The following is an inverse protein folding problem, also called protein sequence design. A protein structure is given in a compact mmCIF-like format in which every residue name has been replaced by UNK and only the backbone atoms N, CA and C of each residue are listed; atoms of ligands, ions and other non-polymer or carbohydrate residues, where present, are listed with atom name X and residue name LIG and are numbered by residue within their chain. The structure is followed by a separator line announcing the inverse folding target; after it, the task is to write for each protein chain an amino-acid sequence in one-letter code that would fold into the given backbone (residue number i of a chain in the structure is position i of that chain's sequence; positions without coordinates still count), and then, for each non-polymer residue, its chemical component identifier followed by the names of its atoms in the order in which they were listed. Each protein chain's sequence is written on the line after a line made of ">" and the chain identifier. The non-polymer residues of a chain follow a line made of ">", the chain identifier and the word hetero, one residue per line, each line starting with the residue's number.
data_IF_684302321599
#
_entry.id   IF_684302321599
#
_cell.length_a   1.000
_cell.length_b   1.000
_cell.length_c   1.000
_cell.angle_alpha   90.00
_cell.angle_beta   90.00
_cell.angle_gamma   90.00
#
_symmetry.space_group_name_H-M   'P 1'
#
loop_
_entity.id
_entity.type
_entity.pdbx_description
1 polymer ?
#
# COMPACT_ATOMS: atom_id res chain seq x y z
N UNK A 1 -32.86 -6.17 -16.48
CA UNK A 1 -33.04 -4.85 -16.22
C UNK A 1 -31.11 -4.52 -16.38
N UNK A 2 -30.99 -4.58 -17.19
CA UNK A 2 -29.37 -4.18 -18.12
C UNK A 2 -29.05 -2.88 -17.14
N UNK A 3 -27.67 -2.78 -16.88
CA UNK A 3 -26.93 -1.57 -16.41
C UNK A 3 -25.78 -1.32 -16.36
N UNK A 4 -25.58 -2.03 -18.10
CA UNK A 4 -24.26 -1.95 -18.48
C UNK A 4 -24.34 -0.38 -19.07
N UNK A 5 -23.64 0.89 -17.90
CA UNK A 5 -23.42 1.42 -18.72
C UNK A 5 -21.61 1.63 -19.41
N UNK A 6 -21.69 1.30 -20.90
CA UNK A 6 -20.61 1.84 -21.34
C UNK A 6 -19.99 3.19 -20.84
N UNK A 7 -19.60 3.89 -19.77
CA UNK A 7 -18.93 5.27 -19.44
C UNK A 7 -17.76 5.18 -20.83
N UNK A 8 -17.85 6.31 -21.49
CA UNK A 8 -17.40 6.77 -22.62
C UNK A 8 -16.21 7.14 -21.77
N UNK A 9 -14.68 6.80 -22.41
CA UNK A 9 -13.70 7.78 -21.99
C UNK A 9 -12.14 7.23 -23.06
N UNK A 10 -11.37 7.90 -23.01
CA UNK A 10 -9.86 7.96 -23.44
C UNK A 10 -9.02 6.94 -22.17
N UNK A 11 -7.79 6.61 -22.46
CA UNK A 11 -7.10 5.96 -21.85
C UNK A 11 -6.82 6.22 -20.29
N UNK A 12 -8.18 5.87 -19.64
CA UNK A 12 -7.81 5.57 -17.99
C UNK A 12 -6.89 4.77 -17.31
N UNK A 13 -6.32 5.54 -16.48
CA UNK A 13 -4.92 4.60 -15.33
C UNK A 13 -5.84 3.34 -14.44
N UNK A 14 -5.89 2.29 -14.42
CA UNK A 14 -6.13 1.50 -13.56
C UNK A 14 -5.57 1.82 -12.04
N UNK A 15 -6.21 2.64 -11.32
CA UNK A 15 -5.95 3.11 -9.98
C UNK A 15 -6.75 2.54 -8.48
N UNK A 16 -6.15 1.69 -7.58
CA UNK A 16 -7.02 1.01 -6.52
C UNK A 16 -6.37 1.66 -5.27
N UNK A 17 -7.23 2.76 -4.43
CA UNK A 17 -6.55 2.45 -3.37
C UNK A 17 -7.85 1.90 -2.33
N UNK A 18 -7.06 1.11 -1.19
CA UNK A 18 -7.55 0.43 -0.04
C UNK A 18 -7.29 1.06 0.97
N UNK A 19 -7.88 0.52 1.61
CA UNK A 19 -7.53 -0.12 3.85
C UNK A 19 -7.51 -1.55 3.75
N UNK A 20 -6.99 -1.88 4.76
CA UNK A 20 -7.39 -2.81 5.31
C UNK A 20 -7.70 -2.97 7.10
N UNK A 21 -8.29 -3.12 7.11
CA UNK A 21 -9.00 -3.36 9.01
C UNK A 21 -8.41 -4.02 9.40
N UNK A 22 -7.83 -3.65 10.58
CA UNK A 22 -6.36 -3.85 11.77
C UNK A 22 -5.28 -3.95 11.25
N UNK A 23 -5.23 -3.81 10.15
CA UNK A 23 -3.51 -3.67 9.12
C UNK A 23 -3.28 -2.55 9.37
N UNK A 24 -2.03 -2.05 9.67
CA UNK A 24 -0.82 -0.92 9.17
C UNK A 24 -1.00 -0.74 7.63
N UNK A 25 -1.01 0.53 7.07
CA UNK A 25 -1.07 0.87 5.51
C UNK A 25 0.57 -0.06 5.06
N UNK A 26 1.56 0.40 5.69
CA UNK A 26 3.43 0.29 5.57
C UNK A 26 3.00 -1.27 6.16
N UNK A 27 2.61 -2.10 6.58
CA UNK A 27 2.65 -3.28 6.67
C UNK A 27 2.36 -4.09 5.87
N UNK A 28 0.94 -3.83 5.15
CA UNK A 28 0.61 -3.99 3.95
C UNK A 28 1.14 -4.07 3.02
N UNK A 29 1.79 -2.86 2.71
CA UNK A 29 2.83 -2.27 1.65
C UNK A 29 4.32 -3.01 1.94
N UNK A 30 4.40 -3.33 2.43
CA UNK A 30 5.74 -4.09 2.94
C UNK A 30 5.36 -6.09 3.37
N UNK A 31 4.34 -6.30 3.54
CA UNK A 31 4.18 -7.63 3.25
C UNK A 31 3.97 -8.05 1.50
N UNK A 32 2.82 -7.07 0.70
CA UNK A 32 2.82 -7.15 -0.63
C UNK A 32 4.24 -7.20 -1.15
N UNK A 33 4.99 -6.42 -1.16
CA UNK A 33 6.56 -6.30 -1.98
C UNK A 33 7.47 -7.34 -0.95
N UNK A 34 7.25 -8.00 -0.16
CA UNK A 34 8.29 -9.07 0.21
C UNK A 34 7.80 -10.58 -0.18
N UNK A 35 6.40 -10.23 0.12
CA UNK A 35 6.06 -12.48 0.00
C UNK A 35 5.64 -12.13 -1.35
N UNK A 36 5.30 -11.51 -1.92
CA UNK A 36 4.23 -11.44 -3.22
C UNK A 36 5.35 -10.78 -4.74
N UNK A 37 6.07 -9.75 -4.38
CA UNK A 37 6.92 -9.28 -5.11
C UNK A 37 6.02 -7.91 -5.63
N UNK A 38 5.43 -7.51 -5.53
CA UNK A 38 4.62 -6.65 -5.78
C UNK A 38 4.56 -5.27 -4.81
N UNK A 39 5.28 -4.31 -5.53
CA UNK A 39 5.42 -3.12 -5.37
C UNK A 39 4.24 -2.28 -5.57
N UNK A 40 3.67 -1.49 -4.19
CA UNK A 40 2.58 -0.64 -4.48
C UNK A 40 3.18 0.47 -3.11
N UNK A 41 2.28 1.44 -3.52
CA UNK A 41 2.35 3.29 -2.92
C UNK A 41 1.67 3.11 -1.86
N UNK A 42 2.01 3.70 -0.50
CA UNK A 42 1.41 3.66 0.72
C UNK A 42 1.84 4.71 1.47
N UNK A 43 0.87 5.18 2.30
CA UNK A 43 1.00 6.52 3.24
C UNK A 43 -0.23 7.56 3.82
N UNK A 44 0.47 8.21 4.70
CA UNK A 44 -0.81 9.22 4.94
C UNK A 44 -1.10 10.59 3.66
N UNK A 45 -1.88 9.91 2.76
CA UNK A 45 -2.60 10.87 2.09
C UNK A 45 -2.80 12.54 2.91
N UNK A 46 -2.20 13.17 2.96
CA UNK A 46 -2.38 14.24 3.70
C UNK A 46 -3.96 15.07 2.96
N UNK A 47 -4.46 15.48 3.66
CA UNK A 47 -5.77 16.28 3.60
C UNK A 47 -6.02 16.07 2.12
N UNK A 48 -6.77 14.68 1.81
CA UNK A 48 -8.10 14.93 0.98
C UNK A 48 -9.30 14.40 1.62
N UNK A 49 -10.66 14.98 1.45
CA UNK A 49 -11.71 14.66 1.63
C UNK A 49 -12.45 13.14 1.34
N UNK A 50 -11.29 12.65 0.26
CA UNK A 50 -11.96 11.74 -0.12
C UNK A 50 -11.72 10.37 0.49
N UNK A 51 -10.31 10.45 1.53
CA UNK A 51 -9.75 9.58 2.34
C UNK A 51 -10.61 9.19 3.44
N UNK A 52 -10.49 10.73 3.83
CA UNK A 52 -11.79 10.56 5.20
C UNK A 52 -13.33 9.59 4.59
N UNK A 53 -13.99 10.09 3.77
CA UNK A 53 -14.83 8.80 3.20
C UNK A 53 -14.66 7.36 3.35
N UNK A 54 -13.13 7.05 2.51
CA UNK A 54 -12.76 5.87 2.07
C UNK A 54 -12.40 4.82 3.67
N UNK A 55 -11.88 6.25 4.74
CA UNK A 55 -11.54 5.72 5.93
C UNK A 55 -12.55 5.43 7.35
N UNK A 56 -14.11 5.98 6.62
CA UNK A 56 -14.73 5.81 7.92
C UNK A 56 -14.93 6.98 8.70
N UNK A 57 -14.02 7.69 8.75
CA UNK A 57 -13.12 8.64 10.08
C UNK A 57 -14.83 10.17 9.87
N UNK A 58 -15.23 9.97 11.26
CA UNK A 58 -15.65 11.57 11.56
C UNK A 58 -14.59 12.13 12.20
N UNK A 59 -15.24 13.66 12.06
CA UNK A 59 -14.55 15.39 12.35
C UNK A 59 -13.24 15.39 13.00
N UNK A 60 -13.70 14.32 14.48
CA UNK A 60 -13.60 14.16 15.46
C UNK A 60 -12.04 13.54 15.58
N UNK A 61 -12.02 12.15 14.61
CA UNK A 61 -10.92 10.96 13.97
C UNK A 61 -9.87 12.23 13.45
N UNK A 62 -10.45 13.02 12.61
CA UNK A 62 -9.89 13.84 11.84
C UNK A 62 -8.94 14.76 13.00
N UNK A 63 -9.26 15.24 13.68
CA UNK A 63 -9.21 15.87 14.59
C UNK A 63 -7.90 15.43 15.48
N UNK A 64 -7.97 13.97 15.67
CA UNK A 64 -6.92 13.40 16.58
C UNK A 64 -5.87 12.99 15.88
N UNK A 65 -5.91 12.73 14.61
CA UNK A 65 -5.09 12.29 12.86
C UNK A 65 -4.17 13.74 13.11
N UNK A 66 -4.94 15.07 12.73
CA UNK A 66 -4.14 16.28 12.86
C UNK A 66 -3.37 16.42 14.07
N UNK A 67 -4.09 16.21 15.17
CA UNK A 67 -3.06 16.31 16.50
C UNK A 67 -2.09 15.31 16.96
N UNK A 68 -2.33 13.72 16.60
CA UNK A 68 -0.48 13.25 16.27
C UNK A 68 0.14 13.13 14.93
N UNK A 69 -0.80 13.92 14.39
CA UNK A 69 0.53 14.66 12.85
C UNK A 69 1.44 16.13 13.57
N UNK A 70 0.70 16.85 14.14
CA UNK A 70 1.21 18.10 14.82
C UNK A 70 2.26 17.34 16.25
N UNK A 71 1.89 16.52 16.63
CA UNK A 71 2.79 16.02 17.43
C UNK A 71 3.45 15.39 17.31
N UNK A 72 3.97 15.01 15.94
CA UNK A 72 5.06 14.15 15.41
C UNK A 72 4.84 12.64 15.30
N UNK A 73 4.05 12.16 16.01
CA UNK A 73 3.59 10.91 15.78
C UNK A 73 3.16 10.33 15.01
N UNK A 74 4.29 9.73 13.83
CA UNK A 74 4.28 8.78 12.47
C UNK A 74 3.32 7.83 12.63
N UNK A 75 3.76 7.10 13.83
CA UNK A 75 3.59 5.84 13.43
C UNK A 75 1.69 5.43 13.94
N UNK A 76 0.98 6.17 14.51
CA UNK A 76 -0.23 6.54 14.53
C UNK A 76 -1.14 6.98 13.25
N UNK A 77 -0.68 7.20 11.96
CA UNK A 77 -0.95 7.95 11.07
C UNK A 77 -2.09 7.06 10.27
N UNK A 78 -2.95 6.92 10.32
CA UNK A 78 -3.79 6.56 8.83
C UNK A 78 -3.86 6.54 8.16
N UNK A 79 -3.72 5.47 6.98
CA UNK A 79 -3.07 6.02 5.68
C UNK A 79 -3.66 4.96 4.79
N UNK A 80 -2.81 4.65 3.60
CA UNK A 80 -4.03 3.81 2.59
C UNK A 80 -2.70 3.31 1.54
N UNK A 81 -3.65 2.41 0.95
CA UNK A 81 -2.24 1.52 0.32
C UNK A 81 -3.39 1.68 -1.51
N UNK A 82 -2.32 2.34 -2.39
CA UNK A 82 -1.97 2.30 -3.42
C UNK A 82 -1.90 1.60 -4.72
N UNK A 83 -2.38 0.80 -5.24
CA UNK A 83 -2.35 0.35 -6.33
C UNK A 83 -2.14 0.71 -7.67
N UNK A 84 -1.35 0.59 -8.57
CA UNK A 84 -1.61 1.30 -9.97
C UNK A 84 -1.31 0.40 -10.89
N UNK A 85 -2.36 -0.08 -11.73
CA UNK A 85 -2.15 -1.08 -13.02
C UNK A 85 -1.44 -0.30 -14.07
N UNK A 86 -0.96 -1.01 -15.12
CA UNK A 86 -0.47 -0.17 -16.33
C UNK A 86 -0.96 -1.28 -17.51
N UNK A 87 -0.79 -0.66 -18.41
CA UNK A 87 -1.69 -1.07 -19.58
C UNK A 87 -1.19 -2.93 -19.89
N UNK A 88 0.01 -3.00 -19.75
CA UNK A 88 1.14 -4.21 -19.74
C UNK A 88 0.74 -5.42 -19.28
N UNK A 89 0.11 -4.81 -17.76
CA UNK A 89 -0.97 -5.96 -16.72
C UNK A 89 -1.68 -6.99 -17.85
N UNK A 90 -1.40 -8.19 -17.35
CA UNK A 90 -2.39 -9.39 -17.50
C UNK A 90 -3.07 -9.38 -16.75
N UNK A 91 -4.44 -10.00 -17.21
CA UNK A 91 -5.68 -10.95 -16.16
C UNK A 91 -4.89 -11.36 -14.82
N UNK A 92 -3.88 -12.58 -15.45
CA UNK A 92 -3.33 -13.36 -14.85
C UNK A 92 -2.57 -12.71 -13.29
N UNK A 93 -2.25 -11.64 -13.57
CA UNK A 93 -1.26 -10.24 -12.98
C UNK A 93 -2.18 -9.34 -11.92
N UNK A 94 -3.41 -9.28 -13.29
CA UNK A 94 -4.18 -8.65 -11.86
C UNK A 94 -5.00 -9.69 -10.95
N UNK A 95 -4.88 -11.38 -11.23
CA UNK A 95 -6.02 -12.34 -10.17
C UNK A 95 -4.24 -12.55 -9.33
N UNK A 96 -3.27 -12.84 -9.30
CA UNK A 96 -2.18 -12.42 -8.45
C UNK A 96 -2.17 -11.64 -7.34
N UNK A 97 -2.01 -10.38 -7.85
CA UNK A 97 -2.56 -9.43 -7.11
C UNK A 97 -3.51 -9.08 -6.04
N UNK A 98 -4.63 -9.85 -6.73
CA UNK A 98 -5.98 -9.33 -5.98
C UNK A 98 -5.94 -10.41 -4.53
N UNK A 99 -5.62 -11.37 -5.28
CA UNK A 99 -4.99 -13.13 -4.31
C UNK A 99 -3.80 -12.39 -2.92
N UNK A 100 -3.37 -11.97 -3.38
CA UNK A 100 -1.84 -11.32 -2.63
C UNK A 100 -2.67 -10.17 -1.97
N UNK A 101 -3.79 -9.92 -2.19
CA UNK A 101 -4.30 -8.61 -1.08
C UNK A 101 -5.05 -9.18 0.18
N UNK A 102 -5.62 -10.70 -0.77
CA UNK A 102 -6.93 -11.25 -0.14
C UNK A 102 -6.13 -11.94 1.35
N UNK A 103 -4.92 -12.32 0.96
CA UNK A 103 -3.99 -13.39 2.15
C UNK A 103 -3.31 -12.63 3.01
N UNK A 104 -3.10 -11.34 2.73
CA UNK A 104 -2.37 -10.07 3.93
C UNK A 104 -3.58 -9.46 4.74
N UNK A 105 -4.76 -9.34 3.78
CA UNK A 105 -6.23 -8.68 4.54
C UNK A 105 -6.54 -10.03 5.68
N UNK A 106 -6.32 -11.58 5.62
CA UNK A 106 -6.86 -12.55 6.41
C UNK A 106 -5.82 -12.70 7.37
N UNK A 107 -4.54 -11.57 7.49
CA UNK A 107 -3.45 -11.42 8.45
C UNK A 107 -2.78 -12.67 7.96
N UNK A 108 -2.53 -13.52 6.95
CA UNK A 108 -1.49 -14.70 6.64
C UNK A 108 0.08 -14.08 5.84
N UNK A 109 0.15 -13.15 6.84
CA UNK A 109 1.93 -12.81 6.80
C UNK A 109 2.42 -13.88 7.34
N UNK A 110 3.37 -14.12 6.57
CA UNK A 110 4.57 -15.06 6.72
C UNK A 110 6.01 -14.86 7.56
N UNK A 111 6.12 -13.84 7.02
CA UNK A 111 7.26 -13.29 7.81
C UNK A 111 6.93 -12.16 9.42
N UNK A 112 7.59 -11.64 10.06
CA UNK A 112 7.70 -10.59 11.17
C UNK A 112 8.19 -9.42 10.64
N UNK A 113 7.57 -8.23 10.48
CA UNK A 113 7.82 -6.25 10.38
C UNK A 113 8.25 -5.86 11.30
N UNK A 114 9.06 -5.42 11.34
CA UNK A 114 9.59 -4.31 12.21
C UNK A 114 9.16 -2.88 11.94
N UNK A 115 7.95 -2.17 12.56
CA UNK A 115 8.26 -0.82 12.19
C UNK A 115 9.19 0.32 13.00
N UNK A 116 9.81 0.97 11.43
CA UNK A 116 10.79 2.00 11.72
C UNK A 116 10.19 3.16 13.13
N UNK A 117 10.97 4.36 13.18
CA UNK A 117 10.36 5.37 13.79
C UNK A 117 9.55 6.15 13.05
N UNK A 118 9.59 6.44 11.90
CA UNK A 118 9.69 6.96 10.72
C UNK A 118 8.27 6.31 10.20
N UNK A 119 7.71 5.29 10.64
CA UNK A 119 6.10 4.38 10.00
C UNK A 119 6.72 3.49 8.89
N UNK A 120 7.78 3.72 8.84
CA UNK A 120 8.36 2.25 7.43
C UNK A 120 8.05 0.84 8.01
N UNK A 121 7.81 -0.26 7.61
CA UNK A 121 7.79 -1.65 7.52
C UNK A 121 8.89 -2.16 7.04
N UNK A 122 9.58 -3.06 8.31
CA UNK A 122 10.76 -3.76 7.17
C UNK A 122 10.79 -4.94 7.69
N UNK A 123 11.15 -6.22 6.82
CA UNK A 123 11.05 -7.77 7.37
C UNK A 123 12.48 -7.57 8.30
N UNK A 124 11.99 -8.50 9.86
CA UNK A 124 12.68 -8.95 10.80
C UNK A 124 14.10 -9.14 10.46
N UNK A 125 14.14 -10.03 9.45
CA UNK A 125 15.40 -10.57 8.39
C UNK A 125 16.12 -9.42 7.42
N UNK A 126 15.66 -8.13 7.59
CA UNK A 126 16.17 -7.65 6.78
C UNK A 126 15.80 -7.75 5.01
N UNK A 127 15.49 -6.78 4.22
CA UNK A 127 15.16 -7.01 2.64
C UNK A 127 16.05 -7.76 2.31
N UNK A 128 15.23 -9.35 1.31
CA UNK A 128 16.19 -10.27 0.63
C UNK A 128 17.34 -9.49 -0.32
N UNK A 129 18.93 -10.07 0.05
CA UNK A 129 20.01 -9.35 -1.11
C UNK A 129 19.63 -9.49 -2.18
N UNK A 130 19.27 -8.23 -3.34
CA UNK A 130 19.78 -8.26 -4.85
C UNK A 130 21.43 -8.66 -5.16
N UNK A 131 21.32 -9.35 -5.39
CA UNK A 131 22.89 -9.87 -6.01
C UNK A 131 22.99 -8.17 -7.34
N UNK A 132 23.39 -7.34 -7.19
CA UNK A 132 24.01 -6.68 -8.21
C UNK A 132 25.05 -7.06 -8.84
N UNK A 133 25.07 -7.16 -10.30
CA UNK A 133 26.11 -8.16 -11.11
C UNK A 133 26.99 -6.78 -11.54
N UNK A 134 26.80 -5.53 -10.94
CA UNK A 134 27.51 -4.49 -11.37
C UNK A 134 28.26 -3.97 -10.32
N UNK A 135 29.10 -4.83 -9.58
CA UNK A 135 30.37 -4.77 -9.16
C UNK A 135 31.51 -5.24 -9.73
N UNK A 136 31.12 -5.74 -10.64
CA UNK A 136 32.38 -5.83 -11.50
C UNK A 136 32.76 -4.44 -12.59
N UNK A 137 32.05 -3.40 -12.43
CA UNK A 137 32.34 -2.41 -13.55
C UNK A 137 33.08 -0.79 -12.94
N UNK A 138 33.53 -1.22 -11.84
CA UNK A 138 34.03 0.01 -11.21
C UNK A 138 35.60 -0.92 -10.80
N UNK A 139 36.37 -0.88 -11.62
CA UNK A 139 37.57 -0.41 -11.74
C UNK A 139 38.23 0.57 -12.13
N UNK A 140 39.13 1.36 -10.87
CA UNK A 140 39.51 2.83 -11.76
C UNK A 140 41.01 2.01 -12.50
#
# INVERSE_FOLDING_TARGET
>A
MDGLEPSTAGTRLALASFVVDGLHHGLVAAALSHEWAIAVRHGCFCANPYVFRLLHMNRDDVAEVEGEVTAGRRKALPGAVRASLAPYNTEAEVDRFLEAVRQVARGRIKATYEQAADGTYSPAGGWPRITSPLHAVVKH
#
